data_IF_516150181074
#
_entry.id   IF_516150181074
#
_cell.length_a   1.000
_cell.length_b   1.000
_cell.length_c   1.000
_cell.angle_alpha   90.00
_cell.angle_beta   90.00
_cell.angle_gamma   90.00
#
_symmetry.space_group_name_H-M   'P 1'
#
loop_
_entity.id
_entity.type
_entity.pdbx_description
1 polymer ?
#
# COMPACT_ATOMS: atom_id res chain seq x y z
N UNK A 1 -10.33 -3.05 -6.69
CA UNK A 1 -9.50 -3.23 -5.35
C UNK A 1 -8.06 -3.11 -6.04
N UNK A 2 -7.05 -2.96 -5.04
CA UNK A 2 -5.48 -3.29 -5.19
C UNK A 2 -4.90 -3.66 -4.44
N UNK A 3 -3.94 -4.52 -4.48
CA UNK A 3 -3.18 -5.17 -3.32
C UNK A 3 -1.30 -4.89 -3.39
N UNK A 4 -1.09 -3.99 -2.94
CA UNK A 4 0.49 -3.60 -2.94
C UNK A 4 1.14 -4.31 -2.10
N UNK A 5 2.27 -4.62 -2.86
CA UNK A 5 3.58 -5.58 -2.41
C UNK A 5 4.54 -4.66 -2.04
N UNK A 6 4.87 -4.06 -0.88
CA UNK A 6 6.17 -3.26 -0.37
C UNK A 6 7.50 -4.33 -0.22
N UNK A 7 8.00 -4.64 -0.92
CA UNK A 7 9.30 -5.76 -1.07
C UNK A 7 10.37 -4.88 -0.18
N UNK A 8 10.98 -5.22 0.60
CA UNK A 8 12.49 -5.08 0.58
C UNK A 8 13.33 -4.67 -0.38
N UNK A 9 14.04 -3.65 -0.12
CA UNK A 9 14.94 -3.59 -1.43
C UNK A 9 16.45 -3.23 -1.10
N UNK A 10 17.09 -2.41 -1.57
CA UNK A 10 18.80 -2.23 -2.05
C UNK A 10 19.18 -1.26 -0.33
N UNK A 11 17.55 0.12 0.15
CA UNK A 11 18.07 0.59 0.95
C UNK A 11 17.68 0.01 2.41
N UNK A 12 17.19 -1.15 2.47
CA UNK A 12 16.38 -1.70 3.73
C UNK A 12 17.03 -1.34 4.63
N UNK A 13 18.60 -1.28 5.25
CA UNK A 13 18.78 -0.90 6.46
C UNK A 13 18.72 0.61 6.43
N UNK A 14 18.12 1.71 5.62
CA UNK A 14 17.83 3.21 5.88
C UNK A 14 16.28 2.92 6.89
N UNK A 15 15.57 1.59 6.97
CA UNK A 15 13.86 1.80 7.20
C UNK A 15 14.09 2.60 8.54
N UNK A 16 14.77 2.64 9.40
CA UNK A 16 14.65 3.45 10.88
C UNK A 16 14.47 4.60 10.46
N UNK A 17 15.13 5.21 9.26
CA UNK A 17 15.67 6.88 9.01
C UNK A 17 14.55 7.62 8.42
N UNK A 18 13.46 6.09 7.57
CA UNK A 18 12.51 7.02 7.22
C UNK A 18 11.16 6.56 7.97
N UNK A 19 11.28 6.03 9.30
CA UNK A 19 9.75 5.69 9.68
C UNK A 19 8.64 6.48 9.74
N UNK A 20 9.62 7.87 10.48
CA UNK A 20 8.07 8.37 10.94
C UNK A 20 7.38 8.97 9.78
N UNK A 21 8.27 9.15 8.28
CA UNK A 21 7.67 9.85 6.90
C UNK A 21 7.13 8.50 6.36
N UNK A 22 6.85 7.50 6.94
CA UNK A 22 6.65 5.98 6.41
C UNK A 22 5.25 6.07 6.86
N UNK A 23 5.09 6.21 7.93
CA UNK A 23 4.14 6.21 8.89
C UNK A 23 2.81 6.92 8.68
N UNK A 24 3.77 8.26 8.46
CA UNK A 24 2.90 9.41 8.31
C UNK A 24 2.18 9.40 7.03
N UNK A 25 2.70 8.77 6.22
CA UNK A 25 1.84 8.61 4.61
C UNK A 25 1.28 7.23 4.49
N UNK A 26 1.11 6.18 5.47
CA UNK A 26 0.14 5.38 5.71
C UNK A 26 -1.13 5.95 6.65
N UNK A 27 -1.13 6.70 7.59
CA UNK A 27 -1.96 7.43 8.38
C UNK A 27 -2.85 8.27 7.11
N UNK A 28 -2.64 8.85 6.12
CA UNK A 28 -3.02 9.72 5.46
C UNK A 28 -3.74 8.79 4.15
N UNK A 29 -3.23 7.72 3.90
CA UNK A 29 -3.94 6.53 3.28
C UNK A 29 -5.33 6.36 3.67
N UNK A 30 -4.90 6.10 5.40
CA UNK A 30 -6.58 5.91 5.80
C UNK A 30 -7.68 7.15 6.01
N UNK A 31 -6.58 8.14 6.20
CA UNK A 31 -7.60 9.17 6.58
C UNK A 31 -8.24 9.94 4.76
N UNK A 32 -7.96 9.38 3.99
CA UNK A 32 -8.25 9.48 2.57
C UNK A 32 -8.86 8.87 1.66
N UNK A 33 -9.57 7.69 2.86
CA UNK A 33 -10.41 6.51 2.49
C UNK A 33 -9.87 5.35 1.52
N UNK A 34 -8.42 5.66 1.14
CA UNK A 34 -7.64 4.99 -0.25
C UNK A 34 -6.70 3.57 0.77
N UNK A 35 -6.56 3.40 1.58
CA UNK A 35 -6.22 2.76 2.41
C UNK A 35 -7.41 1.69 3.55
N UNK A 36 -6.92 -0.23 3.15
CA UNK A 36 -8.32 -0.56 3.83
C UNK A 36 -7.45 -1.52 4.75
N UNK A 37 -6.46 -1.37 4.26
CA UNK A 37 -5.82 -2.67 5.52
C UNK A 37 -3.99 -2.32 4.80
N UNK A 38 -3.36 -2.42 5.80
CA UNK A 38 -1.65 -2.67 5.99
C UNK A 38 -1.40 -3.38 7.30
N UNK A 39 -0.32 -4.11 6.53
CA UNK A 39 0.27 -5.51 7.58
C UNK A 39 1.48 -5.10 7.18
N UNK A 40 2.26 -6.38 7.59
CA UNK A 40 3.84 -7.29 7.34
C UNK A 40 3.66 -8.70 6.17
N UNK A 41 4.66 -8.32 5.36
CA UNK A 41 4.63 -9.43 4.82
C UNK A 41 5.83 -10.81 5.25
N UNK A 42 4.88 -11.67 5.48
CA UNK A 42 5.87 -12.59 6.21
C UNK A 42 6.74 -13.75 5.28
N UNK A 43 7.38 -14.25 5.47
CA UNK A 43 8.86 -13.89 6.30
C UNK A 43 9.58 -12.70 6.33
N UNK A 44 9.23 -11.65 7.03
CA UNK A 44 10.30 -10.46 6.74
C UNK A 44 10.19 -10.31 5.41
N UNK A 45 9.40 -10.03 4.82
CA UNK A 45 9.66 -9.43 3.08
C UNK A 45 9.18 -7.71 2.72
N UNK A 46 8.69 -7.49 3.95
CA UNK A 46 8.29 -6.03 3.48
C UNK A 46 7.11 -5.52 4.27
N UNK A 47 6.12 -5.17 3.66
CA UNK A 47 4.62 -4.99 3.99
C UNK A 47 3.34 -4.75 2.58
N UNK A 48 2.32 -5.23 3.13
CA UNK A 48 1.55 -5.15 2.52
C UNK A 48 0.17 -4.07 2.84
N UNK A 49 -0.63 -3.76 1.68
CA UNK A 49 -1.15 -3.09 1.44
C UNK A 49 -2.97 -3.09 0.88
N UNK A 50 -3.77 -2.84 1.35
CA UNK A 50 -4.92 -3.51 0.27
C UNK A 50 -5.80 -1.95 0.20
N UNK A 51 -5.71 -1.23 -0.53
CA UNK A 51 -6.23 -0.30 -0.90
C UNK A 51 -7.65 0.00 -2.12
N UNK A 52 -8.29 0.92 -2.28
CA UNK A 52 -9.73 1.27 -3.32
C UNK A 52 -9.96 2.35 -3.21
N UNK A 53 -10.82 2.94 -3.82
CA UNK A 53 -11.14 3.92 -4.57
C UNK A 53 -10.31 5.46 -4.81
N UNK A 54 -9.73 5.00 -5.75
CA UNK A 54 -8.74 5.51 -6.23
C UNK A 54 -8.70 4.68 -7.69
N UNK A 55 -7.78 5.60 -8.83
CA UNK A 55 -7.24 4.50 -9.94
C UNK A 55 -5.96 4.18 -9.92
N UNK A 56 -5.93 3.33 -10.62
CA UNK A 56 -4.69 3.06 -10.71
C UNK A 56 -3.39 4.02 -10.92
N UNK A 57 -3.57 5.34 -12.13
CA UNK A 57 -2.57 6.14 -12.06
C UNK A 57 -2.03 6.82 -10.67
N UNK A 58 -3.14 7.00 -10.55
CA UNK A 58 -3.27 8.06 -8.77
C UNK A 58 -2.43 6.98 -8.28
N UNK A 59 -3.17 6.13 -8.04
CA UNK A 59 -1.97 5.28 -6.90
C UNK A 59 -0.87 4.69 -6.96
N UNK A 60 -0.52 5.06 -8.51
CA UNK A 60 1.25 4.63 -8.56
C UNK A 60 1.87 5.89 -8.06
N UNK A 61 1.42 7.53 -8.35
CA UNK A 61 1.70 8.17 -7.73
C UNK A 61 1.70 8.79 -6.12
N UNK A 62 0.67 8.04 -5.52
CA UNK A 62 0.64 8.12 -4.26
C UNK A 62 1.97 6.94 -3.64
N UNK A 63 2.21 6.09 -4.02
CA UNK A 63 3.17 5.10 -4.03
C UNK A 63 4.47 5.86 -4.08
N UNK A 64 4.61 6.48 -5.12
CA UNK A 64 5.88 7.19 -5.08
C UNK A 64 6.18 8.64 -4.00
N UNK A 65 4.85 8.80 -3.21
CA UNK A 65 5.14 9.81 -2.22
C UNK A 65 5.36 9.27 -0.99
N UNK A 66 5.50 7.68 -0.69
CA UNK A 66 6.21 7.07 0.18
C UNK A 66 7.70 7.28 0.57
N UNK A 67 8.24 7.69 1.92
CA UNK A 67 9.82 7.73 1.75
C UNK A 67 10.63 6.39 1.53
N UNK A 68 9.80 5.24 2.01
CA UNK A 68 10.31 3.75 1.77
C UNK A 68 10.49 3.92 0.18
N UNK A 69 9.33 3.69 -0.66
CA UNK A 69 9.69 4.12 -1.91
C UNK A 69 10.78 4.88 -2.49
N UNK A 70 10.42 6.01 -2.04
CA UNK A 70 11.21 6.79 -2.80
C UNK A 70 12.78 7.06 -2.53
N UNK A 71 13.00 6.54 -1.47
CA UNK A 71 14.17 6.26 -1.06
C UNK A 71 15.04 4.47 -1.12
N UNK A 72 14.11 3.70 -2.21
CA UNK A 72 14.47 2.62 -2.14
C UNK A 72 14.56 1.86 -1.06
N UNK A 73 14.55 1.90 0.52
CA UNK A 73 13.59 0.50 1.33
C UNK A 73 13.28 -0.10 0.90
N UNK A 74 12.31 0.22 0.01
CA UNK A 74 11.07 -0.96 -0.79
C UNK A 74 11.04 -0.77 -2.01
N UNK A 75 10.80 -1.57 -2.80
CA UNK A 75 9.79 -1.68 -4.06
C UNK A 75 8.38 -1.39 -3.71
N UNK A 76 8.02 -1.01 -5.27
CA UNK A 76 6.21 -1.44 -4.80
C UNK A 76 5.61 -2.23 -6.25
N UNK A 77 5.02 -3.15 -6.13
CA UNK A 77 4.65 -3.88 -6.91
C UNK A 77 2.78 -3.79 -6.31
N UNK A 78 2.14 -3.52 -7.91
CA UNK A 78 0.55 -2.98 -7.58
C UNK A 78 0.10 -3.99 -8.56
N UNK A 79 -0.66 -4.73 -7.92
CA UNK A 79 -1.61 -5.96 -8.27
C UNK A 79 -3.07 -5.40 -8.08
N UNK A 80 -4.08 -5.65 -9.54
CA UNK A 80 -5.45 -4.83 -9.40
C UNK A 80 -6.35 -6.31 -9.31
N UNK A 81 -7.24 -6.49 -8.48
CA UNK A 81 -8.38 -6.56 -8.60
C UNK A 81 -9.63 -6.64 -9.02
N UNK A 82 -10.46 -6.71 -9.85
CA UNK A 82 -11.86 -6.84 -9.76
C UNK A 82 -12.89 -7.64 -9.46
N UNK A 83 -13.50 -6.98 -8.28
CA UNK A 83 -14.07 -8.04 -7.21
C UNK A 83 -15.46 -8.65 -8.42
N UNK A 84 -15.95 -9.95 -8.39
CA UNK A 84 -16.74 -10.43 -9.15
C UNK A 84 -17.69 -10.89 -7.67
N UNK A 85 -16.80 -11.15 -6.40
CA UNK A 85 -17.78 -12.01 -5.51
C UNK A 85 -17.39 -11.25 -4.29
N UNK A 86 -18.01 -11.18 -2.86
CA UNK A 86 -17.25 -10.77 -1.88
C UNK A 86 -18.07 -11.40 -0.76
N UNK A 87 -17.27 -11.25 0.43
CA UNK A 87 -18.35 -11.65 1.69
C UNK A 87 -18.67 -10.48 2.29
N UNK A 88 -20.23 -10.71 2.60
CA UNK A 88 -21.13 -9.28 3.13
C UNK A 88 -20.53 -8.30 3.54
N UNK A 89 -19.20 -8.24 4.09
CA UNK A 89 -18.63 -7.11 4.76
C UNK A 89 -17.85 -6.49 4.17
N UNK A 90 -17.71 -7.09 2.85
CA UNK A 90 -16.56 -6.12 1.74
C UNK A 90 -17.14 -6.01 0.30
N UNK A 91 -18.93 -6.03 0.56
CA UNK A 91 -19.79 -5.45 -0.66
C UNK A 91 -19.71 -4.41 -1.19
N UNK A 92 -19.05 -3.53 -0.49
CA UNK A 92 -18.56 -2.00 -0.58
C UNK A 92 -17.41 -2.17 -1.89
N UNK A 93 -16.46 -3.14 -2.54
CA UNK A 93 -15.69 -3.31 -3.13
C UNK A 93 -16.39 -3.74 -4.68
N UNK A 94 -17.99 -4.22 -4.47
CA UNK A 94 -18.45 -4.19 -5.57
C UNK A 94 -18.93 -3.40 -6.59
N UNK A 95 -19.26 -2.37 -5.76
CA UNK A 95 -19.98 -1.36 -6.18
C UNK A 95 -18.91 -0.20 -6.66
N UNK A 96 -19.36 0.10 -7.76
CA UNK A 96 -18.73 0.85 -8.69
C UNK A 96 -19.49 2.28 -9.26
#
# INVERSE_FOLDING_TARGET
MFIVLLKFSNNKAQAAQFMDGHNAWIKKGFDDGVFLLTGSLHPKLGGGIVAHNISRPDLERRMGDDPFVAENVVSAEILEIAPSKTDDRLNFLLAN
#
